data_IF_707761957194
#
_entry.id   IF_707761957194
#
_cell.length_a   1.000
_cell.length_b   1.000
_cell.length_c   1.000
_cell.angle_alpha   90.00
_cell.angle_beta   90.00
_cell.angle_gamma   90.00
#
_symmetry.space_group_name_H-M   'P 1'
#
loop_
_entity.id
_entity.type
_entity.pdbx_description
1 polymer ?
#
# COMPACT_ATOMS: atom_id res chain seq x y z
N UNK A 1 -11.11 -3.81 -12.76
CA UNK A 1 -9.25 -3.36 -12.58
C UNK A 1 -9.12 -4.11 -11.44
N UNK A 2 -7.62 -4.59 -11.49
CA UNK A 2 -6.96 -4.56 -10.17
C UNK A 2 -6.29 -3.22 -9.92
N UNK A 3 -6.50 -2.82 -8.36
CA UNK A 3 -5.48 -1.84 -8.20
C UNK A 3 -4.54 -2.64 -6.34
N UNK A 4 -3.58 -2.40 -6.89
CA UNK A 4 -3.02 -2.60 -5.22
C UNK A 4 -2.93 -1.54 -4.40
N UNK A 5 -2.80 -1.65 -3.23
CA UNK A 5 -3.40 -1.04 -2.15
C UNK A 5 -1.92 -0.89 -1.08
N UNK A 6 -1.40 0.84 -1.23
CA UNK A 6 -0.20 1.02 -0.63
C UNK A 6 -0.70 1.24 0.96
N UNK A 7 0.35 1.30 1.95
CA UNK A 7 0.22 1.55 3.23
C UNK A 7 -0.24 2.88 3.77
N UNK A 8 0.18 4.02 2.87
CA UNK A 8 -0.15 4.87 2.97
C UNK A 8 -1.81 5.66 2.69
N UNK A 9 -2.54 4.48 1.80
CA UNK A 9 -3.46 4.57 1.54
C UNK A 9 -4.89 4.14 3.13
N UNK A 10 -4.44 2.74 3.18
CA UNK A 10 -4.27 2.04 4.64
C UNK A 10 -4.72 2.99 5.73
N UNK A 11 -3.25 4.33 6.14
CA UNK A 11 -3.27 4.76 7.34
C UNK A 11 -4.53 5.70 7.14
N UNK A 12 -4.59 6.08 5.73
CA UNK A 12 -5.82 7.21 5.93
C UNK A 12 -6.71 7.09 5.68
N UNK A 13 -7.36 5.96 5.04
CA UNK A 13 -8.01 5.08 5.74
C UNK A 13 -8.91 5.08 7.02
N UNK A 14 -7.73 4.97 7.73
CA UNK A 14 -8.52 4.81 9.58
C UNK A 14 -8.00 5.67 10.42
N UNK A 15 -7.32 6.61 10.10
CA UNK A 15 -6.79 7.88 10.57
C UNK A 15 -7.29 8.87 10.99
N UNK A 16 -8.22 9.15 11.15
CA UNK A 16 -9.64 10.25 11.22
C UNK A 16 -8.54 11.78 11.03
N UNK A 17 -7.83 11.14 11.88
CA UNK A 17 -7.25 12.96 11.72
C UNK A 17 -5.94 12.91 10.67
N UNK A 18 -5.44 12.29 9.51
CA UNK A 18 -5.24 12.35 8.46
C UNK A 18 -5.53 13.16 7.62
N UNK A 19 -4.77 14.23 6.94
CA UNK A 19 -5.07 14.75 5.98
C UNK A 19 -5.68 14.64 4.68
N UNK A 20 -5.77 13.15 4.38
CA UNK A 20 -5.70 12.78 3.70
C UNK A 20 -6.80 11.74 3.81
N UNK A 21 -7.86 11.37 4.76
CA UNK A 21 -8.68 10.71 5.46
C UNK A 21 -10.03 10.87 4.58
N UNK A 22 -10.76 11.75 4.28
CA UNK A 22 -11.69 12.50 3.84
C UNK A 22 -11.56 11.96 1.76
N UNK A 23 -10.44 11.97 1.90
CA UNK A 23 -9.78 11.77 0.01
C UNK A 23 -9.98 10.11 -0.02
N UNK A 24 -9.39 9.71 1.26
CA UNK A 24 -9.40 8.26 0.94
C UNK A 24 -10.58 7.44 1.45
N UNK A 25 -11.67 8.19 2.17
CA UNK A 25 -13.49 7.36 2.14
C UNK A 25 -13.71 7.85 1.10
N UNK A 26 -13.92 8.80 0.01
CA UNK A 26 -14.40 9.00 -1.07
C UNK A 26 -14.39 8.03 -2.30
N UNK A 27 -12.29 7.87 -2.22
CA UNK A 27 -11.87 7.19 -3.21
C UNK A 27 -12.51 5.44 -3.46
N UNK A 28 -11.88 4.99 -1.54
CA UNK A 28 -12.53 3.56 -1.29
C UNK A 28 -13.69 3.40 -1.89
N UNK A 29 -14.79 4.40 -1.58
CA UNK A 29 -16.40 4.12 -2.45
C UNK A 29 -16.42 4.27 -3.59
N UNK A 30 -15.88 5.14 -4.26
CA UNK A 30 -16.19 5.21 -5.74
C UNK A 30 -15.39 4.06 -6.79
N UNK A 31 -14.29 3.46 -5.75
CA UNK A 31 -13.68 1.98 -6.27
C UNK A 31 -14.35 0.87 -6.06
N UNK A 32 -15.36 0.66 -5.20
CA UNK A 32 -16.57 -0.29 -4.92
C UNK A 32 -17.43 0.14 -5.83
N UNK A 33 -17.65 0.91 -6.58
CA UNK A 33 -18.74 1.79 -7.46
C UNK A 33 -18.16 1.32 -8.87
N UNK A 34 -16.89 0.96 -9.09
CA UNK A 34 -16.73 0.75 -10.40
C UNK A 34 -16.11 -1.14 -10.16
N UNK A 35 -16.26 -1.37 -9.65
CA UNK A 35 -16.41 -3.45 -9.20
C UNK A 35 -14.79 -3.27 -9.47
N UNK A 36 -14.09 -2.41 -8.62
CA UNK A 36 -12.06 -2.89 -8.89
C UNK A 36 -11.81 -3.85 -7.63
N UNK A 37 -11.37 -4.58 -8.09
CA UNK A 37 -10.23 -5.32 -7.18
C UNK A 37 -9.27 -4.84 -6.55
N UNK A 38 -9.40 -4.58 -5.22
CA UNK A 38 -8.36 -4.15 -4.33
C UNK A 38 -7.95 -5.50 -3.82
N UNK A 39 -6.56 -5.19 -4.36
CA UNK A 39 -5.17 -6.30 -3.72
C UNK A 39 -4.38 -5.25 -2.93
N UNK A 40 -3.46 -5.76 -1.83
CA UNK A 40 -2.71 -5.48 -0.80
C UNK A 40 -1.24 -6.51 -0.81
N UNK A 41 -0.32 -6.37 0.22
CA UNK A 41 0.22 -7.12 0.73
C UNK A 41 0.74 -7.02 2.32
N UNK A 42 1.10 -8.38 2.69
CA UNK A 42 1.48 -8.55 4.26
C UNK A 42 2.26 -7.39 4.42
N UNK A 43 3.05 -6.72 3.67
CA UNK A 43 4.52 -5.80 4.01
C UNK A 43 3.50 -4.38 3.49
N UNK A 44 3.00 -4.10 3.07
CA UNK A 44 2.56 -2.91 2.57
C UNK A 44 0.97 -2.81 4.42
N UNK A 45 0.91 -4.04 5.25
CA UNK A 45 -0.06 -4.32 6.05
C UNK A 45 0.92 -4.20 7.07
N UNK A 46 1.79 -4.50 7.11
CA UNK A 46 2.93 -4.61 8.04
C UNK A 46 3.83 -3.10 8.48
N UNK A 47 3.63 -2.32 7.26
CA UNK A 47 4.29 -1.05 7.45
C UNK A 47 2.81 0.05 7.64
N UNK A 48 1.58 -0.63 7.43
CA UNK A 48 0.26 0.50 7.91
C UNK A 48 0.79 0.29 9.65
N UNK A 49 0.54 -1.20 9.90
CA UNK A 49 0.21 -0.89 11.25
C UNK A 49 1.49 -0.58 12.28
N UNK A 50 2.73 -0.93 11.75
CA UNK A 50 3.95 -0.29 12.24
C UNK A 50 3.82 1.25 12.64
N UNK A 51 3.46 1.81 11.44
CA UNK A 51 3.61 3.26 11.18
C UNK A 51 2.37 3.78 12.52
N UNK A 52 0.98 3.11 12.06
CA UNK A 52 0.24 3.69 12.94
C UNK A 52 0.42 2.99 14.98
N UNK A 53 1.22 2.39 14.62
CA UNK A 53 1.65 1.95 16.24
C UNK A 53 2.89 3.11 16.81
N UNK A 54 3.74 3.63 15.83
CA UNK A 54 4.61 4.32 16.28
C UNK A 54 3.84 6.22 16.48
N UNK A 55 3.02 6.63 15.47
CA UNK A 55 2.49 7.75 15.53
C UNK A 55 1.27 7.52 16.27
N UNK A 56 0.54 6.50 16.57
CA UNK A 56 -0.75 6.81 17.18
C UNK A 56 -1.32 5.64 18.21
N UNK A 57 -0.19 5.34 18.58
CA UNK A 57 -0.38 4.49 19.42
C UNK A 57 -1.38 3.34 19.61
N UNK A 58 -1.29 1.76 20.21
CA UNK A 58 -1.10 0.93 20.11
C UNK A 58 -2.70 0.04 20.14
N UNK A 59 -2.99 1.23 21.00
CA UNK A 59 -4.90 0.90 20.91
C UNK A 59 -5.38 1.39 19.20
N UNK A 60 -4.91 2.09 18.27
CA UNK A 60 -5.16 2.24 17.25
C UNK A 60 -4.63 1.33 16.37
N UNK A 61 -3.39 1.02 16.33
CA UNK A 61 -2.78 -0.36 15.65
C UNK A 61 -3.45 -1.34 15.77
N UNK A 62 -4.07 -1.73 16.71
CA UNK A 62 -4.66 -3.12 17.03
C UNK A 62 -6.28 -2.58 16.18
N UNK A 63 -6.70 -2.01 16.37
CA UNK A 63 -8.10 -1.55 15.61
C UNK A 63 -7.95 -1.39 14.55
N UNK A 64 -6.84 -0.81 13.59
CA UNK A 64 -6.44 -0.55 12.24
C UNK A 64 -6.52 -2.09 11.73
N UNK A 65 -5.33 -3.18 12.19
CA UNK A 65 -5.16 -4.32 12.40
C UNK A 65 -6.65 -5.73 11.63
N UNK A 66 -7.27 -5.16 12.81
CA UNK A 66 -8.45 -6.43 13.05
C UNK A 66 -9.69 -5.83 11.89
N UNK A 67 -9.26 -4.37 11.54
CA UNK A 67 -10.30 -4.01 10.56
C UNK A 67 -9.74 -4.47 8.95
N UNK A 68 -8.59 -4.46 8.90
CA UNK A 68 -8.25 -4.84 7.56
C UNK A 68 -8.60 -6.36 8.01
N UNK A 69 -7.76 -7.54 8.47
CA UNK A 69 -8.72 -8.67 9.01
C UNK A 69 -10.36 -8.95 8.33
N UNK A 70 -11.10 -7.74 8.97
CA UNK A 70 -12.43 -8.23 8.44
C UNK A 70 -12.83 -7.85 7.23
N UNK A 71 -12.23 -6.72 6.75
CA UNK A 71 -12.27 -6.21 5.32
C UNK A 71 -12.74 -6.60 3.54
N UNK A 72 -11.91 -8.08 4.35
CA UNK A 72 -12.09 -9.33 2.64
C UNK A 72 -11.25 -8.47 1.70
N UNK A 73 -10.41 -7.62 1.88
CA UNK A 73 -9.18 -7.11 1.03
C UNK A 73 -8.15 -8.45 0.67
N UNK A 74 -7.69 -8.67 -0.59
CA UNK A 74 -7.42 -9.75 -0.47
C UNK A 74 -5.70 -9.41 -0.30
N UNK A 75 -4.66 -10.18 0.63
CA UNK A 75 -3.44 -9.79 1.33
C UNK A 75 -2.40 -11.21 0.47
N UNK A 76 -1.65 -10.49 -0.34
CA UNK A 76 -0.94 -11.18 -0.78
C UNK A 76 0.92 -11.25 0.14
N UNK A 77 1.11 -12.69 0.36
CA UNK A 77 2.60 -12.61 1.23
C UNK A 77 3.70 -12.69 -0.12
N UNK A 78 4.33 -11.72 0.15
CA UNK A 78 5.31 -11.41 -0.56
C UNK A 78 6.17 -13.02 -0.07
N UNK A 79 6.85 -13.85 -1.58
CA UNK A 79 7.38 -14.59 -1.76
C UNK A 79 8.97 -14.44 -1.43
N UNK A 80 10.04 -15.11 -1.63
CA UNK A 80 11.30 -15.04 -2.01
C UNK A 80 11.79 -14.46 -3.15
N UNK A 81 10.87 -14.73 -4.18
CA UNK A 81 11.37 -14.38 -5.28
C UNK A 81 11.20 -12.75 -5.22
N UNK A 82 9.58 -12.48 -4.74
CA UNK A 82 9.54 -11.29 -4.60
C UNK A 82 10.64 -9.84 -3.80
N UNK A 83 11.05 -10.89 -2.76
CA UNK A 83 11.96 -9.89 -2.05
C UNK A 83 13.24 -9.96 -2.83
N UNK A 84 13.90 -11.27 -3.35
CA UNK A 84 15.06 -10.58 -4.59
C UNK A 84 15.18 -10.02 -5.82
N UNK A 85 13.55 -10.13 -6.25
CA UNK A 85 13.43 -8.97 -7.00
C UNK A 85 13.36 -7.32 -6.40
N UNK A 86 12.32 -7.34 -5.45
CA UNK A 86 12.65 -5.97 -4.90
C UNK A 86 14.00 -5.71 -4.46
N UNK A 87 15.11 -5.96 -4.05
CA UNK A 87 16.04 -5.78 -3.66
C UNK A 87 17.36 -5.44 -4.76
N UNK A 88 16.77 -6.19 -6.01
CA UNK A 88 17.39 -5.91 -7.43
C UNK A 88 16.77 -4.83 -7.81
N UNK A 89 16.02 -3.94 -7.24
CA UNK A 89 15.15 -2.94 -7.78
C UNK A 89 15.65 -1.62 -6.65
N UNK A 90 16.10 -1.76 -5.54
CA UNK A 90 16.50 -1.02 -4.51
C UNK A 90 18.40 -0.72 -4.54
N UNK A 91 18.95 -1.82 -5.02
CA UNK A 91 20.18 -1.17 -5.67
C UNK A 91 20.42 -1.23 -6.99
N UNK A 92 19.15 -1.16 -8.33
CA UNK A 92 19.42 -0.85 -9.06
C UNK A 92 19.27 0.85 -9.45
N UNK A 93 18.70 1.63 -8.46
CA UNK A 93 18.94 3.04 -8.24
C UNK A 93 19.98 3.81 -8.33
N UNK A 94 20.37 4.09 -9.53
CA UNK A 94 21.76 4.54 -9.87
C UNK A 94 22.03 5.99 -9.22
N UNK A 95 21.34 6.35 -8.64
CA UNK A 95 21.57 8.06 -7.65
C UNK A 95 20.42 8.47 -6.98
N UNK A 96 18.84 8.17 -7.21
CA UNK A 96 17.91 8.85 -6.73
C UNK A 96 17.41 8.02 -6.25
N UNK A 97 18.05 7.98 -4.40
CA UNK A 97 17.35 7.50 -3.33
C UNK A 97 15.36 7.31 -3.19
N UNK A 98 15.56 7.71 -4.03
CA UNK A 98 13.78 8.29 -3.89
C UNK A 98 13.09 6.77 -3.69
N UNK A 99 12.77 5.30 -3.69
CA UNK A 99 12.36 4.63 -3.42
C UNK A 99 13.21 4.05 -1.91
N UNK A 100 12.27 3.77 -0.93
CA UNK A 100 12.67 2.63 0.04
C UNK A 100 12.64 1.16 -0.34
N UNK A 101 12.90 0.19 0.89
CA UNK A 101 12.44 -1.05 0.49
C UNK A 101 11.11 -1.60 0.34
N UNK A 102 10.33 -0.99 1.21
CA UNK A 102 8.83 -1.43 1.20
C UNK A 102 8.03 -0.99 -0.38
N UNK A 103 8.92 0.18 -0.43
CA UNK A 103 8.10 0.58 -2.20
C UNK A 103 8.74 0.16 -3.18
N UNK A 104 10.13 -0.72 -3.25
CA UNK A 104 10.12 -1.81 -3.81
C UNK A 104 9.49 -2.93 -3.83
N UNK A 105 9.30 -3.27 -2.95
CA UNK A 105 8.67 -4.45 -2.58
C UNK A 105 7.07 -4.12 -3.14
N UNK A 106 6.31 -3.27 -2.60
CA UNK A 106 5.01 -3.00 -3.50
C UNK A 106 5.25 -2.78 -5.34
N UNK A 107 6.19 -2.40 -5.86
CA UNK A 107 6.67 -2.23 -7.32
C UNK A 107 6.95 -4.13 -7.26
N UNK A 108 7.75 -4.87 -6.91
CA UNK A 108 8.23 -6.05 -7.33
C UNK A 108 6.54 -7.04 -7.21
N UNK A 109 6.31 -7.06 -5.75
CA UNK A 109 4.22 -7.29 -5.94
C UNK A 109 3.64 -7.09 -6.88
N UNK A 110 3.94 -5.81 -7.57
CA UNK A 110 2.63 -5.81 -8.58
C UNK A 110 3.47 -6.33 -9.96
N UNK A 111 4.27 -6.07 -10.34
CA UNK A 111 5.00 -6.74 -11.47
C UNK A 111 4.66 -8.15 -11.13
N UNK A 112 4.92 -8.70 -10.28
CA UNK A 112 4.31 -10.33 -10.38
C UNK A 112 3.19 -11.01 -10.62
N UNK A 113 2.22 -9.94 -9.99
CA UNK A 113 1.10 -9.86 -10.27
C UNK A 113 0.51 -9.54 -11.80
N UNK A 114 1.09 -8.51 -12.20
CA UNK A 114 0.69 -7.77 -13.13
C UNK A 114 -0.15 -6.70 -13.45
N UNK A 115 -0.19 -6.04 -12.13
CA UNK A 115 -1.03 -5.18 -11.41
C UNK A 115 -0.11 -3.86 -12.34
N UNK A 116 -0.69 -2.87 -12.44
CA UNK A 116 0.12 -1.61 -13.08
C UNK A 116 -0.65 -0.48 -12.16
N UNK A 117 -1.52 -0.68 -11.27
CA UNK A 117 -2.43 0.87 -10.81
C UNK A 117 -2.44 0.75 -9.59
N UNK A 118 -1.69 1.56 -8.45
CA UNK A 118 -1.69 1.73 -7.32
C UNK A 118 -2.27 2.82 -6.65
N UNK A 119 -2.73 2.41 -5.41
CA UNK A 119 -3.46 3.43 -4.51
C UNK A 119 -2.77 3.80 -3.39
N UNK A 120 -2.50 5.02 -3.42
CA UNK A 120 -1.20 5.77 -2.73
C UNK A 120 -1.66 7.17 -2.55
N UNK A 121 -1.31 7.68 -1.44
CA UNK A 121 -0.65 9.52 -1.23
C UNK A 121 0.64 9.39 -1.46
N UNK A 122 1.54 8.38 -1.78
CA UNK A 122 2.56 8.63 -2.26
C UNK A 122 3.33 9.07 -3.52
N UNK A 123 3.66 10.45 -3.91
CA UNK A 123 3.64 10.54 -5.09
C UNK A 123 5.16 10.51 -5.92
N UNK A 124 6.07 9.87 -4.95
CA UNK A 124 7.13 9.14 -5.52
C UNK A 124 6.61 7.96 -6.20
N UNK A 125 5.78 6.88 -6.38
CA UNK A 125 5.28 6.22 -7.57
C UNK A 125 4.72 6.69 -8.74
N UNK A 126 4.53 7.84 -8.84
CA UNK A 126 3.79 8.22 -9.88
C UNK A 126 5.26 7.86 -11.41
N UNK A 127 6.03 7.94 -10.87
CA UNK A 127 7.30 7.99 -12.14
C UNK A 127 7.30 6.48 -12.19
N UNK A 128 6.90 5.44 -11.61
CA UNK A 128 6.79 4.22 -11.77
C UNK A 128 5.96 3.08 -12.63
N UNK A 129 4.53 3.36 -12.10
CA UNK A 129 3.37 3.19 -11.97
C UNK A 129 1.94 3.86 -12.20
N UNK A 130 1.06 3.74 -12.82
CA UNK A 130 -0.34 4.46 -12.43
C UNK A 130 -1.09 4.66 -11.03
N UNK A 131 -0.76 5.74 -10.77
CA UNK A 131 -1.11 6.05 -9.11
C UNK A 131 -2.71 6.84 -9.32
N UNK A 132 -3.78 5.99 -8.53
CA UNK A 132 -4.80 6.49 -8.15
C UNK A 132 -4.13 7.67 -6.48
N UNK A 133 -4.40 8.67 -6.51
CA UNK A 133 -4.23 9.60 -5.39
C UNK A 133 -5.18 10.35 -4.88
#
# INVERSE_FOLDING_TARGET
>A
MTVFVDASFLIALFNRDDEFHQKANRLSKKLKETSSQLITSNIALAESVNLTFRHLGPKKARKALEVFQESGLEIIFVSREIFDKAYQLLFAQKSKRDLGLFDCLHLATMESLGIKTILSFDKRFKKEVKVID
#
